data_IF_793691120989
#
_entry.id   IF_793691120989
#
_cell.length_a   1.000
_cell.length_b   1.000
_cell.length_c   1.000
_cell.angle_alpha   90.00
_cell.angle_beta   90.00
_cell.angle_gamma   90.00
#
_symmetry.space_group_name_H-M   'P 1'
#
loop_
_entity.id
_entity.type
_entity.pdbx_description
1 polymer ?
#
# COMPACT_ATOMS: atom_id res chain seq x y z
N UNK A 1 -18.01 13.33 -14.61
CA UNK A 1 -16.47 12.34 -14.01
C UNK A 1 -16.00 13.17 -12.54
N UNK A 2 -15.92 12.40 -11.58
CA UNK A 2 -15.00 12.88 -10.49
C UNK A 2 -14.08 12.29 -10.58
N UNK A 3 -12.41 13.37 -10.01
CA UNK A 3 -11.29 12.92 -10.08
C UNK A 3 -11.02 11.18 -9.26
N UNK A 4 -9.95 10.47 -9.86
CA UNK A 4 -9.78 8.94 -8.99
C UNK A 4 -8.69 9.32 -7.90
N UNK A 5 -8.53 9.26 -7.40
CA UNK A 5 -7.31 9.01 -6.44
C UNK A 5 -6.74 7.18 -6.73
N UNK A 6 -5.39 7.21 -6.83
CA UNK A 6 -5.37 6.05 -6.03
C UNK A 6 -3.95 5.63 -5.30
N UNK A 7 -3.85 5.11 -4.10
CA UNK A 7 -2.91 5.15 -2.79
C UNK A 7 -2.73 3.61 -3.23
N UNK A 8 -1.23 2.86 -2.77
CA UNK A 8 -0.69 2.25 -2.55
C UNK A 8 0.16 1.76 -1.29
N UNK A 9 -0.43 1.11 -0.62
CA UNK A 9 0.48 0.64 0.65
C UNK A 9 1.31 -0.75 0.05
N UNK A 10 2.72 0.12 0.68
CA UNK A 10 4.05 -1.02 0.67
C UNK A 10 4.75 -1.05 1.44
N UNK A 11 4.17 -1.70 2.71
CA UNK A 11 4.92 -2.24 4.24
C UNK A 11 6.06 -3.20 3.98
N UNK A 12 6.73 -3.36 4.43
CA UNK A 12 8.42 -4.11 4.21
C UNK A 12 7.21 -5.31 4.48
N UNK A 13 7.94 -6.53 3.87
CA UNK A 13 7.19 -8.03 3.58
C UNK A 13 7.09 -8.92 5.08
N UNK A 14 7.95 -8.63 6.15
CA UNK A 14 8.07 -9.16 7.65
C UNK A 14 6.65 -8.26 8.30
N UNK A 15 6.28 -6.90 7.90
CA UNK A 15 5.33 -6.41 8.32
C UNK A 15 3.95 -6.98 7.50
N UNK A 16 3.82 -6.55 6.03
CA UNK A 16 3.03 -7.36 5.62
C UNK A 16 2.04 -8.95 6.01
N UNK A 17 3.19 -9.91 6.28
CA UNK A 17 3.14 -11.33 6.31
C UNK A 17 2.61 -10.73 8.19
N UNK A 18 3.15 -10.34 9.11
CA UNK A 18 2.74 -10.10 10.39
C UNK A 18 1.36 -10.24 10.29
N UNK A 19 0.73 -8.83 10.01
CA UNK A 19 -0.15 -8.23 9.78
C UNK A 19 -1.53 -9.35 8.80
N UNK A 20 -0.65 -9.73 7.77
CA UNK A 20 -1.79 -10.83 7.06
C UNK A 20 -2.11 -11.98 7.67
N UNK A 21 -1.34 -12.66 8.52
CA UNK A 21 -1.42 -13.54 9.33
C UNK A 21 -2.25 -13.77 10.73
N UNK A 22 -2.03 -12.36 11.26
CA UNK A 22 -3.12 -12.18 12.75
C UNK A 22 -4.68 -11.87 11.92
N UNK A 23 -4.88 -12.08 10.59
CA UNK A 23 -6.24 -11.76 10.19
C UNK A 23 -7.53 -13.11 10.42
N UNK A 24 -6.37 -14.08 10.05
CA UNK A 24 -7.36 -15.65 10.91
C UNK A 24 -7.87 -15.50 9.23
N UNK A 25 -7.55 -15.93 7.32
CA UNK A 25 -8.44 -16.35 6.68
C UNK A 25 -7.34 -17.14 5.72
N UNK A 26 -7.27 -18.24 4.88
CA UNK A 26 -6.98 -19.02 4.57
C UNK A 26 -5.58 -18.44 2.91
N UNK A 27 -6.24 -17.73 2.49
CA UNK A 27 -5.79 -17.65 1.03
C UNK A 27 -4.42 -16.58 1.05
N UNK A 28 -3.62 -15.47 1.97
CA UNK A 28 -2.88 -14.60 2.14
C UNK A 28 -2.16 -15.39 3.51
N UNK A 29 -2.00 -16.27 3.82
CA UNK A 29 -1.07 -16.61 4.69
C UNK A 29 0.18 -17.36 4.76
N UNK A 30 0.24 -17.61 3.23
CA UNK A 30 1.51 -18.28 2.84
C UNK A 30 2.70 -17.24 2.19
N UNK A 31 4.27 -17.13 2.79
CA UNK A 31 4.85 -16.42 2.86
C UNK A 31 5.07 -16.22 1.23
N UNK A 32 4.82 -17.30 0.16
CA UNK A 32 5.27 -17.34 -1.02
C UNK A 32 4.21 -16.31 -2.54
N UNK A 33 3.25 -16.70 -2.37
CA UNK A 33 2.09 -16.03 -2.55
C UNK A 33 2.33 -14.06 -2.19
N UNK A 34 2.82 -14.01 -0.83
CA UNK A 34 3.07 -12.35 -0.56
C UNK A 34 4.33 -11.93 -1.20
N UNK A 35 5.23 -12.92 -1.04
CA UNK A 35 6.56 -12.38 -1.49
C UNK A 35 6.47 -12.09 -3.63
N UNK A 36 6.04 -13.12 -4.04
CA UNK A 36 5.65 -12.70 -5.65
C UNK A 36 4.91 -11.01 -5.76
N UNK A 37 3.62 -11.13 -4.86
CA UNK A 37 2.83 -9.99 -5.08
C UNK A 37 3.60 -8.94 -4.81
N UNK A 38 4.79 -8.82 -3.55
CA UNK A 38 5.65 -7.77 -3.42
C UNK A 38 6.76 -7.88 -4.98
N UNK A 39 6.65 -8.40 -5.14
CA UNK A 39 8.06 -8.53 -6.74
C UNK A 39 6.74 -8.15 -7.82
N UNK A 40 5.79 -8.22 -7.78
CA UNK A 40 5.04 -8.11 -9.56
C UNK A 40 4.54 -6.03 -8.68
N UNK A 41 4.61 -5.47 -7.67
CA UNK A 41 4.94 -4.29 -7.32
C UNK A 41 5.92 -3.67 -7.15
N UNK A 42 6.88 -3.88 -6.97
CA UNK A 42 8.32 -3.58 -6.98
C UNK A 42 8.67 -2.54 -7.96
N UNK A 43 8.50 -2.30 -8.77
CA UNK A 43 8.69 -0.98 -10.10
C UNK A 43 7.13 -1.10 -10.83
N UNK A 44 6.66 0.25 -10.46
CA UNK A 44 5.48 1.14 -10.82
C UNK A 44 5.55 2.23 -11.75
N UNK A 45 6.71 2.32 -12.20
CA UNK A 45 7.24 3.59 -13.00
C UNK A 45 6.63 4.85 -12.61
N UNK A 46 5.91 5.54 -13.33
CA UNK A 46 5.33 6.97 -13.00
C UNK A 46 4.57 6.72 -11.87
N UNK A 47 4.18 5.61 -11.06
CA UNK A 47 3.19 5.30 -9.68
C UNK A 47 3.73 5.35 -8.44
N UNK A 48 5.11 5.56 -8.96
CA UNK A 48 5.96 5.30 -7.91
C UNK A 48 5.76 6.35 -7.06
N UNK A 49 5.37 7.33 -6.98
CA UNK A 49 4.50 8.45 -6.44
C UNK A 49 3.59 8.64 -5.65
N UNK A 50 3.12 7.39 -5.98
CA UNK A 50 1.59 6.84 -5.35
C UNK A 50 1.99 6.22 -4.22
N UNK A 51 2.98 5.39 -3.76
CA UNK A 51 3.50 4.35 -3.34
C UNK A 51 3.55 5.22 -1.63
N UNK A 52 2.78 4.74 -0.75
CA UNK A 52 2.96 4.84 0.82
C UNK A 52 3.77 3.57 1.35
N UNK A 53 4.79 4.10 1.99
CA UNK A 53 5.83 3.23 2.80
C UNK A 53 4.91 3.38 4.31
N UNK A 54 4.34 2.13 4.67
CA UNK A 54 3.50 1.82 5.84
C UNK A 54 3.80 0.58 6.68
N UNK A 55 5.32 0.87 6.86
CA UNK A 55 5.96 -0.32 7.47
C UNK A 55 5.75 -0.17 9.04
N UNK A 56 6.18 1.32 9.06
CA UNK A 56 6.46 1.48 10.60
C UNK A 56 5.89 2.29 11.27
N UNK A 57 4.56 2.79 10.41
CA UNK A 57 2.96 3.74 10.81
C UNK A 57 2.07 2.35 11.24
N UNK A 58 1.76 3.57 12.40
CA UNK A 58 0.43 3.04 13.05
C UNK A 58 -0.95 3.23 11.76
N UNK A 59 -2.54 2.44 12.07
CA UNK A 59 -3.13 2.78 11.75
C UNK A 59 -3.46 3.94 11.29
N UNK A 60 -3.70 4.79 12.31
CA UNK A 60 -3.67 6.18 12.40
C UNK A 60 -2.98 7.36 11.83
N UNK A 61 -1.38 7.44 11.98
CA UNK A 61 -0.51 7.66 11.10
C UNK A 61 -0.64 7.48 9.81
N UNK A 62 -1.23 6.19 9.22
CA UNK A 62 -0.94 5.66 7.76
C UNK A 62 -2.42 6.55 6.80
N UNK A 63 -3.53 6.25 7.98
CA UNK A 63 -4.94 7.54 7.68
C UNK A 63 -4.59 9.01 7.69
N UNK A 64 -3.76 9.60 8.65
CA UNK A 64 -3.52 10.70 8.08
C UNK A 64 -2.52 11.26 7.35
N UNK A 65 -1.58 10.57 7.16
CA UNK A 65 -0.43 10.81 5.74
C UNK A 65 -1.59 10.72 4.39
N UNK A 66 -1.99 9.81 4.28
CA UNK A 66 -2.92 9.51 3.10
C UNK A 66 -3.98 10.72 3.01
N UNK A 67 -4.59 10.94 3.89
CA UNK A 67 -5.17 12.33 3.99
C UNK A 67 -4.72 13.70 3.57
N UNK A 68 -3.51 13.65 4.35
CA UNK A 68 -2.67 14.81 3.94
C UNK A 68 -2.12 15.26 1.77
N UNK A 69 -1.88 13.99 1.56
CA UNK A 69 -1.21 13.67 0.32
C UNK A 69 -2.73 14.28 -1.09
N UNK A 70 -3.85 13.73 -0.13
CA UNK A 70 -5.21 13.89 -0.78
C UNK A 70 -5.65 15.23 -1.05
N UNK A 71 -5.81 15.67 0.18
CA UNK A 71 -5.10 17.26 0.30
C UNK A 71 -4.85 18.38 -0.62
N UNK A 72 -3.74 17.82 -1.21
CA UNK A 72 -2.11 17.98 -1.87
C UNK A 72 -2.78 17.49 -3.43
N UNK A 73 -3.64 17.09 -3.92
CA UNK A 73 -3.69 16.44 -5.27
C UNK A 73 -2.62 15.19 -5.71
N UNK A 74 -1.75 14.35 -4.47
CA UNK A 74 -0.67 13.94 -4.76
C UNK A 74 -0.69 12.76 -5.72
N UNK A 75 -2.21 12.08 -5.07
CA UNK A 75 -2.36 10.50 -5.55
C UNK A 75 -3.54 10.35 -7.23
N UNK A 76 -3.74 11.85 -7.53
CA UNK A 76 -4.56 11.33 -8.15
C UNK A 76 -3.93 11.16 -9.48
N UNK A 77 -5.12 9.95 -10.29
CA UNK A 77 -4.65 9.56 -11.33
C UNK A 77 -4.34 10.73 -12.91
N UNK A 78 -3.42 10.57 -13.56
CA UNK A 78 -3.73 11.19 -15.11
C UNK A 78 -5.01 10.71 -15.70
N UNK A 79 -5.31 11.69 -16.57
CA UNK A 79 -6.68 11.62 -17.44
C UNK A 79 -6.39 10.63 -18.43
#
# INVERSE_FOLDING_TARGET
MRPTGQVVLRPRVDVALSRATTRGGDELSLPEPISQLRAQFSDRGELERHVVDSSDQTVEETVAWVRDGLERDAYLLPR
#
